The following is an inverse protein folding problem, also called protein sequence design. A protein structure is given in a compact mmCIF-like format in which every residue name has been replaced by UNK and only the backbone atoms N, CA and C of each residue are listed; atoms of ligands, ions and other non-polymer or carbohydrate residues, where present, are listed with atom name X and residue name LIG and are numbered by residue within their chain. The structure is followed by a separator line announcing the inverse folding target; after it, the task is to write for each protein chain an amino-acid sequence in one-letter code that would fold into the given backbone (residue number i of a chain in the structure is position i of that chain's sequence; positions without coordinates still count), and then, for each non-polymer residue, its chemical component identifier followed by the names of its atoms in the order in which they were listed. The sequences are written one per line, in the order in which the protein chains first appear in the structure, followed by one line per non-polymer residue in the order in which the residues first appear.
data_IF_437761642409
#
_entry.id   IF_437761642409
#
_cell.length_a   1.000
_cell.length_b   1.000
_cell.length_c   1.000
_cell.angle_alpha   90.00
_cell.angle_beta   90.00
_cell.angle_gamma   90.00
#
_symmetry.space_group_name_H-M   'P 1'
#
loop_
_entity.id
_entity.type
_entity.pdbx_description
1 polymer ?
#
# COMPACT_ATOMS: atom_id res chain seq x y z
N UNK A 1 -54.09 67.19 -18.03
CA UNK A 1 -54.65 66.08 -18.48
C UNK A 1 -53.58 65.21 -19.58
N UNK A 2 -53.01 64.03 -18.79
CA UNK A 2 -51.96 63.41 -19.65
C UNK A 2 -52.78 62.01 -19.90
N UNK A 3 -52.88 61.65 -21.09
CA UNK A 3 -53.82 60.14 -21.79
C UNK A 3 -52.34 59.30 -21.74
N UNK A 4 -52.04 58.59 -21.11
CA UNK A 4 -51.76 57.11 -20.97
C UNK A 4 -51.64 56.47 -22.19
N UNK A 5 -50.65 55.72 -22.78
CA UNK A 5 -51.00 54.87 -23.80
C UNK A 5 -51.22 53.66 -23.48
N UNK A 6 -51.95 53.02 -23.96
CA UNK A 6 -52.53 51.96 -24.10
C UNK A 6 -51.95 50.59 -25.00
N UNK A 7 -50.81 50.11 -24.45
CA UNK A 7 -49.36 49.24 -25.18
C UNK A 7 -50.65 47.89 -25.16
N UNK A 8 -51.27 47.64 -25.95
CA UNK A 8 -51.83 46.09 -26.84
C UNK A 8 -50.59 45.30 -27.01
N UNK A 9 -50.56 44.24 -26.03
CA UNK A 9 -49.94 43.20 -26.49
C UNK A 9 -50.24 42.19 -27.36
N UNK A 10 -49.66 41.83 -28.62
CA UNK A 10 -50.10 40.90 -29.32
C UNK A 10 -50.41 39.41 -28.61
N UNK A 11 -51.40 39.01 -28.53
CA UNK A 11 -51.97 37.85 -27.33
C UNK A 11 -51.52 36.45 -28.51
N UNK A 12 -51.07 36.37 -29.48
CA UNK A 12 -50.70 35.10 -30.27
C UNK A 12 -49.44 34.52 -29.78
N UNK A 13 -48.09 34.67 -29.15
CA UNK A 13 -47.32 34.36 -29.50
C UNK A 13 -47.14 33.27 -27.84
N UNK A 14 -48.50 33.19 -27.26
CA UNK A 14 -47.91 32.26 -25.84
C UNK A 14 -47.25 30.99 -26.24
N UNK A 15 -48.20 30.23 -27.74
CA UNK A 15 -47.84 29.05 -27.51
C UNK A 15 -46.11 28.27 -28.53
N UNK A 16 -45.52 29.50 -29.02
CA UNK A 16 -44.17 29.48 -29.30
C UNK A 16 -43.00 29.91 -27.82
N UNK A 17 -44.00 30.75 -26.88
CA UNK A 17 -42.59 30.43 -25.46
C UNK A 17 -42.63 28.84 -24.95
N UNK A 18 -43.45 28.24 -25.25
CA UNK A 18 -43.25 26.69 -24.02
C UNK A 18 -42.41 25.61 -24.74
N UNK A 19 -42.40 25.50 -25.85
CA UNK A 19 -42.13 24.78 -27.07
C UNK A 19 -40.20 24.33 -26.30
N UNK A 20 -39.41 25.41 -25.87
CA UNK A 20 -38.06 24.86 -25.57
C UNK A 20 -38.58 25.06 -23.96
N UNK A 21 -39.08 25.03 -23.44
CA UNK A 21 -38.85 24.45 -22.11
C UNK A 21 -39.39 22.67 -22.03
N UNK A 22 -40.47 22.82 -22.87
CA UNK A 22 -40.76 21.28 -22.96
C UNK A 22 -39.73 20.22 -24.10
N UNK A 23 -39.19 21.00 -24.58
CA UNK A 23 -38.11 20.34 -25.29
C UNK A 23 -36.53 19.95 -23.91
N UNK A 24 -36.73 20.78 -23.24
CA UNK A 24 -35.61 21.07 -22.24
C UNK A 24 -35.96 19.44 -21.01
N UNK A 25 -36.88 19.84 -20.95
CA UNK A 25 -37.92 18.95 -20.22
C UNK A 25 -37.64 17.16 -20.65
N UNK A 26 -38.41 17.19 -21.57
CA UNK A 26 -38.13 16.19 -22.58
C UNK A 26 -36.29 16.20 -22.73
N UNK A 27 -35.10 16.22 -23.05
CA UNK A 27 -34.01 16.49 -23.44
C UNK A 27 -33.37 15.56 -21.22
N UNK A 28 -34.05 16.41 -20.70
CA UNK A 28 -33.69 15.88 -19.06
C UNK A 28 -34.11 14.60 -18.77
N UNK A 29 -35.07 14.21 -19.11
CA UNK A 29 -36.42 13.13 -19.05
C UNK A 29 -35.21 11.68 -19.77
N UNK A 30 -35.16 12.08 -21.22
CA UNK A 30 -34.04 10.91 -21.70
C UNK A 30 -32.61 11.22 -21.22
N UNK A 31 -32.11 11.96 -21.01
CA UNK A 31 -30.77 11.83 -20.13
C UNK A 31 -30.93 11.13 -18.87
N UNK A 32 -32.00 11.22 -17.98
CA UNK A 32 -32.58 10.41 -16.82
C UNK A 32 -32.49 9.03 -16.98
N UNK A 33 -33.19 8.65 -18.06
CA UNK A 33 -33.42 7.06 -18.68
C UNK A 33 -32.16 6.61 -19.00
N UNK A 34 -31.63 7.63 -19.53
CA UNK A 34 -29.87 6.90 -20.15
C UNK A 34 -28.98 6.32 -18.89
N UNK A 35 -29.12 7.29 -17.70
CA UNK A 35 -28.78 7.30 -16.58
C UNK A 35 -28.78 5.92 -15.94
N UNK A 36 -30.28 5.36 -15.93
CA UNK A 36 -31.48 4.34 -15.04
C UNK A 36 -30.86 3.25 -16.07
N UNK A 37 -30.81 3.23 -17.56
CA UNK A 37 -30.22 1.90 -17.88
C UNK A 37 -28.91 1.65 -18.74
N UNK A 38 -27.78 2.16 -17.85
CA UNK A 38 -26.77 1.81 -17.87
C UNK A 38 -26.35 1.31 -16.49
N UNK A 39 -25.96 -0.27 -15.91
CA UNK A 39 -25.76 -0.45 -14.80
C UNK A 39 -24.03 0.35 -14.82
N UNK A 40 -24.04 1.07 -14.05
CA UNK A 40 -23.08 1.78 -13.46
C UNK A 40 -21.81 0.65 -13.41
N UNK A 41 -20.59 0.01 -14.22
CA UNK A 41 -19.91 -1.28 -14.10
C UNK A 41 -19.49 -0.71 -12.97
N UNK A 42 -19.84 -1.68 -12.02
CA UNK A 42 -18.84 -2.22 -10.79
C UNK A 42 -17.73 -2.58 -11.25
N UNK A 43 -16.95 -1.32 -10.81
CA UNK A 43 -15.64 -1.52 -10.82
C UNK A 43 -15.64 -2.89 -10.08
N UNK A 44 -15.36 -3.42 -10.96
CA UNK A 44 -14.85 -5.13 -10.90
C UNK A 44 -13.39 -4.65 -9.76
N UNK A 45 -13.27 -4.14 -8.79
CA UNK A 45 -12.08 -4.34 -7.95
C UNK A 45 -11.02 -5.54 -8.12
N UNK A 46 -10.87 -5.94 -9.34
CA UNK A 46 -10.07 -7.16 -9.66
C UNK A 46 -8.92 -6.18 -10.34
N UNK A 47 -7.89 -5.59 -9.25
CA UNK A 47 -6.62 -4.66 -9.68
C UNK A 47 -6.32 -3.64 -8.29
N UNK A 48 -5.33 -4.15 -7.53
CA UNK A 48 -4.29 -4.33 -6.61
C UNK A 48 -4.40 -3.22 -5.89
N UNK A 49 -5.33 -3.17 -4.74
CA UNK A 49 -5.53 -2.08 -3.82
C UNK A 49 -4.87 -2.77 -2.23
N UNK A 50 -3.48 -2.32 -2.07
CA UNK A 50 -2.44 -2.87 -1.62
C UNK A 50 -1.89 -2.80 -0.56
N UNK A 51 -2.63 -1.71 0.43
CA UNK A 51 -2.10 -1.08 1.66
C UNK A 51 -2.50 -2.01 2.49
N UNK A 52 -1.77 -2.55 3.44
CA UNK A 52 -2.53 -3.24 4.78
C UNK A 52 -1.48 -2.80 5.99
N UNK A 53 -2.22 -2.33 7.06
CA UNK A 53 -1.78 -1.80 8.64
C UNK A 53 -2.06 -2.53 9.77
N UNK A 54 -1.48 -3.84 10.01
CA UNK A 54 -1.97 -4.72 10.87
C UNK A 54 -0.87 -3.70 12.54
N UNK A 55 -2.04 -3.23 13.45
CA UNK A 55 -1.49 -3.18 14.70
C UNK A 55 -1.86 -4.04 15.61
N UNK A 56 -0.85 -4.72 16.19
CA UNK A 56 -1.18 -5.42 16.80
C UNK A 56 -1.72 -4.88 18.69
N UNK A 57 -2.96 -5.88 19.18
CA UNK A 57 -2.99 -4.93 20.33
C UNK A 57 -1.85 -4.72 21.30
N UNK A 58 -2.00 -3.16 22.26
CA UNK A 58 -0.79 -2.82 23.15
C UNK A 58 -0.88 -3.97 24.39
N UNK A 59 -0.05 -4.64 24.61
CA UNK A 59 0.32 -5.36 25.48
C UNK A 59 0.05 -4.66 26.91
N UNK A 60 -1.12 -5.64 27.95
CA UNK A 60 -1.69 -5.21 29.29
C UNK A 60 -0.56 -4.36 29.94
N UNK A 61 -0.76 -3.12 30.94
CA UNK A 61 0.22 -2.70 31.50
C UNK A 61 1.14 -3.71 32.67
N UNK A 62 2.31 -3.87 32.66
CA UNK A 62 2.52 -4.77 33.93
C UNK A 62 1.68 -4.63 35.24
N UNK A 63 0.71 -5.56 36.25
CA UNK A 63 0.35 -5.39 37.15
C UNK A 63 1.36 -4.95 38.12
N UNK A 64 0.93 -4.02 38.89
CA UNK A 64 1.93 -3.56 40.06
C UNK A 64 2.71 -4.31 41.05
N UNK A 65 3.71 -4.80 40.88
CA UNK A 65 4.68 -5.12 41.97
C UNK A 65 3.86 -5.47 43.42
N UNK A 66 4.18 -6.70 43.60
CA UNK A 66 3.44 -6.63 45.36
C UNK A 66 4.42 -6.24 46.13
N UNK A 67 4.19 -5.34 47.42
CA UNK A 67 4.96 -4.65 48.43
C UNK A 67 6.22 -6.27 48.71
N UNK A 68 7.20 -5.96 49.13
CA UNK A 68 7.93 -6.71 49.68
C UNK A 68 7.64 -6.95 50.98
N UNK A 69 6.98 -8.53 51.31
CA UNK A 69 7.16 -8.74 52.69
C UNK A 69 8.47 -8.64 53.28
N UNK A 70 8.12 -8.13 54.82
CA UNK A 70 9.31 -7.57 55.69
C UNK A 70 10.59 -8.74 56.05
N UNK A 71 11.43 -8.26 56.72
CA UNK A 71 12.73 -9.26 56.65
C UNK A 71 12.34 -10.12 58.11
N UNK A 72 12.32 -11.13 58.34
CA UNK A 72 12.74 -12.46 59.26
C UNK A 72 14.37 -12.40 59.44
N UNK A 73 14.33 -12.43 60.50
CA UNK A 73 15.80 -12.53 61.20
C UNK A 73 16.60 -14.19 61.21
N UNK A 74 17.41 -13.96 60.83
CA UNK A 74 18.43 -15.11 61.50
C UNK A 74 20.20 -14.84 61.34
N UNK A 75 20.78 -15.28 62.67
CA UNK A 75 21.73 -14.82 62.95
C UNK A 75 22.76 -16.05 61.97
N UNK A 76 23.84 -15.86 62.82
CA UNK A 76 25.18 -15.90 61.11
C UNK A 76 26.23 -17.18 62.04
N UNK A 77 26.96 -17.85 60.82
CA UNK A 77 27.87 -18.67 61.27
C UNK A 77 28.94 -18.74 59.92
N UNK A 78 30.18 -19.14 60.02
CA UNK A 78 31.44 -18.56 59.16
C UNK A 78 32.63 -18.65 58.34
N UNK A 79 33.69 -18.04 57.45
CA UNK A 79 34.24 -18.14 56.82
C UNK A 79 35.16 -19.26 57.80
N UNK A 80 35.99 -20.54 56.80
CA UNK A 80 37.01 -20.03 56.09
C UNK A 80 37.78 -20.69 54.39
N UNK A 81 38.36 -20.13 53.47
CA UNK A 81 39.63 -20.57 52.64
C UNK A 81 39.43 -21.42 51.43
N UNK A 82 40.38 -21.52 50.80
CA UNK A 82 40.30 -21.55 49.58
C UNK A 82 40.78 -22.63 48.47
N UNK A 83 41.00 -22.10 46.58
CA UNK A 83 41.23 -22.13 46.00
C UNK A 83 41.03 -24.26 45.34
N UNK A 84 41.79 -24.41 43.96
CA UNK A 84 41.87 -24.13 42.88
C UNK A 84 41.34 -25.02 41.33
N UNK A 85 41.54 -24.44 40.17
CA UNK A 85 41.96 -25.33 39.05
C UNK A 85 40.24 -26.16 38.65
N UNK A 86 40.28 -26.25 37.02
CA UNK A 86 40.97 -26.38 35.96
C UNK A 86 40.10 -26.61 34.58
N UNK A 87 40.84 -26.28 33.35
CA UNK A 87 40.26 -26.48 32.16
C UNK A 87 39.24 -26.09 31.38
N UNK A 88 39.09 -25.67 30.40
CA UNK A 88 39.61 -25.44 29.22
C UNK A 88 38.91 -24.54 27.99
N UNK A 89 39.44 -24.15 27.05
CA UNK A 89 39.22 -22.95 26.42
C UNK A 89 37.68 -23.65 25.03
N UNK A 90 36.96 -22.87 25.03
CA UNK A 90 35.53 -23.03 24.20
C UNK A 90 36.37 -22.84 22.59
N UNK A 91 36.42 -23.28 21.29
CA UNK A 91 37.11 -23.30 20.55
C UNK A 91 36.24 -22.21 19.57
N UNK A 92 36.84 -20.97 18.75
CA UNK A 92 36.96 -20.43 17.86
C UNK A 92 36.27 -21.00 16.25
N UNK A 93 35.29 -20.19 15.71
CA UNK A 93 34.76 -20.39 14.42
C UNK A 93 34.68 -21.25 13.52
N UNK A 94 33.66 -21.81 13.20
CA UNK A 94 33.11 -22.43 11.66
C UNK A 94 32.53 -21.68 10.57
N UNK A 95 33.05 -21.19 9.65
CA UNK A 95 32.88 -20.77 8.92
C UNK A 95 32.01 -22.08 7.62
N UNK A 96 30.84 -22.06 7.30
CA UNK A 96 29.71 -23.00 6.63
C UNK A 96 29.80 -22.42 5.00
N UNK A 97 31.10 -22.93 4.42
CA UNK A 97 30.90 -22.66 2.75
C UNK A 97 30.35 -23.49 2.52
N UNK A 98 29.50 -22.88 1.59
CA UNK A 98 29.04 -23.41 0.45
C UNK A 98 28.12 -24.88 -0.25
N UNK A 99 27.22 -24.23 -1.11
CA UNK A 99 26.77 -25.86 -2.40
C UNK A 99 26.47 -26.79 -1.70
N UNK A 100 25.17 -26.71 -2.09
CA UNK A 100 24.26 -27.98 -2.85
C UNK A 100 23.13 -27.61 -3.76
N UNK A 101 23.33 -27.59 -5.09
CA UNK A 101 21.98 -27.72 -5.63
C UNK A 101 20.75 -28.83 -5.43
N UNK A 102 19.76 -27.89 -5.88
CA UNK A 102 18.14 -28.51 -5.85
C UNK A 102 18.04 -27.79 -7.14
N UNK A 103 18.37 -28.61 -8.72
CA UNK A 103 18.00 -28.70 -9.87
C UNK A 103 16.67 -29.33 -10.09
N UNK A 104 15.62 -29.14 -10.41
CA UNK A 104 14.12 -29.80 -10.80
C UNK A 104 14.52 -30.45 -12.46
N UNK A 105 13.77 -31.50 -12.32
CA UNK A 105 14.54 -32.18 -13.55
C UNK A 105 13.05 -31.94 -14.40
N UNK A 106 13.59 -31.57 -15.85
CA UNK A 106 12.72 -31.64 -16.82
C UNK A 106 12.65 -32.80 -17.24
N UNK A 107 10.88 -33.17 -17.26
CA UNK A 107 10.63 -34.37 -18.16
C UNK A 107 10.16 -34.06 -19.13
N UNK A 108 10.45 -34.59 -20.79
CA UNK A 108 10.46 -33.79 -21.83
C UNK A 108 9.79 -35.61 -22.21
N UNK A 109 8.81 -35.11 -22.82
CA UNK A 109 7.72 -36.44 -23.30
C UNK A 109 7.58 -35.69 -25.25
N UNK A 110 7.27 -36.66 -25.70
CA UNK A 110 7.46 -36.32 -27.25
C UNK A 110 6.33 -37.28 -28.00
N UNK A 111 5.54 -36.79 -28.72
CA UNK A 111 4.47 -37.86 -29.53
C UNK A 111 3.07 -36.84 -29.22
N UNK A 112 2.52 -36.46 -29.88
CA UNK A 112 2.46 -37.21 -31.66
C UNK A 112 2.15 -35.45 -32.43
N UNK A 113 2.11 -35.91 -33.89
CA UNK A 113 1.81 -34.86 -34.95
C UNK A 113 0.47 -34.97 -35.02
N UNK A 114 -0.16 -33.85 -35.18
CA UNK A 114 -1.84 -33.33 -35.75
C UNK A 114 -1.42 -32.16 -36.51
N UNK A 115 -1.83 -31.64 -37.68
CA UNK A 115 -2.00 -30.47 -38.20
C UNK A 115 -2.85 -29.58 -37.69
N UNK A 116 -3.01 -28.35 -37.21
CA UNK A 116 -3.80 -27.24 -37.02
C UNK A 116 -4.05 -26.37 -37.55
N UNK A 117 -4.73 -26.08 -38.58
CA UNK A 117 -5.15 -24.73 -39.27
C UNK A 117 -4.46 -24.02 -38.73
N UNK A 118 -4.30 -22.91 -39.39
CA UNK A 118 -3.74 -21.21 -39.19
C UNK A 118 -4.92 -20.62 -38.58
N UNK A 119 -5.20 -19.96 -37.16
CA UNK A 119 -5.69 -19.00 -36.86
C UNK A 119 -5.21 -18.04 -36.73
N UNK A 120 -5.23 -16.84 -37.74
CA UNK A 120 -4.78 -15.57 -37.39
C UNK A 120 -5.48 -14.85 -35.62
N UNK A 121 -4.90 -14.12 -34.90
CA UNK A 121 -5.36 -13.63 -34.17
C UNK A 121 -5.10 -14.11 -32.69
N UNK A 122 -4.11 -14.74 -32.58
CA UNK A 122 -3.44 -15.04 -31.20
C UNK A 122 -2.84 -13.67 -30.44
N UNK A 123 -3.97 -12.63 -29.91
CA UNK A 123 -3.27 -11.61 -28.73
C UNK A 123 -1.84 -11.87 -28.20
N UNK A 124 -1.13 -11.09 -28.03
CA UNK A 124 0.24 -10.84 -27.61
C UNK A 124 -0.30 -11.30 -26.16
N UNK A 125 0.17 -12.52 -25.26
CA UNK A 125 0.14 -12.83 -24.12
C UNK A 125 0.85 -11.69 -23.73
N UNK A 126 0.56 -11.09 -22.37
CA UNK A 126 1.17 -9.64 -21.87
C UNK A 126 2.59 -10.55 -20.98
N UNK A 127 4.09 -10.28 -21.85
CA UNK A 127 5.00 -10.85 -20.98
C UNK A 127 5.42 -10.63 -19.61
N UNK A 128 4.70 -11.24 -18.85
CA UNK A 128 5.05 -11.24 -16.94
C UNK A 128 6.26 -10.36 -16.97
N UNK A 129 6.75 -9.08 -16.47
CA UNK A 129 7.33 -8.21 -16.21
C UNK A 129 8.54 -9.15 -15.15
N UNK A 130 9.64 -8.97 -15.79
CA UNK A 130 10.99 -9.88 -14.83
C UNK A 130 10.72 -10.15 -13.30
N UNK A 131 11.05 -11.00 -12.47
CA UNK A 131 10.64 -10.59 -10.98
C UNK A 131 11.54 -10.23 -10.54
N UNK A 132 11.32 -8.72 -9.81
CA UNK A 132 12.42 -8.10 -8.87
C UNK A 132 12.75 -9.09 -7.46
N UNK A 133 14.41 -8.38 -7.76
CA UNK A 133 15.33 -8.99 -6.36
C UNK A 133 14.94 -8.33 -5.57
N UNK A 134 15.66 -9.42 -4.05
CA UNK A 134 15.05 -8.78 -2.88
C UNK A 134 16.33 -7.42 -2.68
N UNK A 135 17.51 -7.54 -2.94
CA UNK A 135 18.21 -6.61 -2.69
C UNK A 135 17.43 -4.96 -3.51
N UNK A 136 16.89 -5.31 -4.90
CA UNK A 136 15.93 -4.05 -5.50
C UNK A 136 15.10 -3.32 -5.03
N UNK A 137 14.19 -4.49 -4.30
CA UNK A 137 13.14 -4.50 -3.10
C UNK A 137 13.63 -3.24 -2.01
N UNK A 138 14.56 -3.92 -1.39
CA UNK A 138 15.63 -3.22 -0.25
C UNK A 138 15.68 -2.18 -0.55
N UNK A 139 16.22 -1.78 -1.60
CA UNK A 139 16.92 -0.10 -2.26
C UNK A 139 15.38 1.03 -2.67
N UNK A 140 14.97 0.38 -3.12
CA UNK A 140 13.49 1.57 -3.27
C UNK A 140 13.21 1.76 -1.76
N UNK A 141 12.37 0.32 -0.87
CA UNK A 141 12.09 0.59 0.29
C UNK A 141 13.08 1.97 1.08
N UNK A 142 14.28 1.55 0.87
CA UNK A 142 15.41 1.81 1.87
C UNK A 142 15.75 3.66 1.29
N UNK A 143 15.04 4.33 0.25
CA UNK A 143 14.66 5.63 -0.25
C UNK A 143 12.94 5.89 0.12
N UNK A 144 12.39 5.17 0.41
CA UNK A 144 11.04 5.39 0.90
C UNK A 144 11.07 5.71 2.82
N UNK A 145 12.12 4.75 3.38
CA UNK A 145 12.37 4.86 4.79
C UNK A 145 13.00 6.12 5.11
N UNK A 146 13.88 6.60 4.24
CA UNK A 146 14.67 8.01 4.66
C UNK A 146 13.94 9.34 4.90
N UNK A 147 12.53 8.87 4.07
CA UNK A 147 11.46 9.80 4.21
C UNK A 147 10.27 10.10 5.21
N UNK A 148 10.91 8.88 5.92
CA UNK A 148 9.03 8.10 7.26
C UNK A 148 9.53 9.07 7.75
N UNK A 149 8.48 9.18 9.12
CA UNK A 149 8.72 9.96 10.34
C UNK A 149 7.61 9.40 10.94
N UNK A 150 7.96 8.28 11.42
CA UNK A 150 6.92 7.44 12.30
C UNK A 150 6.16 8.38 13.75
N UNK A 151 4.95 8.56 13.69
CA UNK A 151 4.11 8.94 15.26
C UNK A 151 5.35 8.76 16.07
N UNK A 152 5.04 8.90 17.20
CA UNK A 152 5.45 9.30 18.32
C UNK A 152 4.65 7.73 19.07
N UNK A 153 3.27 7.32 18.98
CA UNK A 153 2.78 6.75 19.89
C UNK A 153 2.70 5.06 19.13
N UNK A 154 3.10 5.06 17.71
CA UNK A 154 3.49 3.80 17.09
C UNK A 154 4.80 3.02 18.14
N UNK A 155 6.13 3.83 18.89
CA UNK A 155 6.25 3.58 19.52
C UNK A 155 6.22 1.97 20.88
N UNK A 156 4.80 2.39 21.35
CA UNK A 156 3.62 1.43 21.57
C UNK A 156 3.86 -0.03 21.19
N UNK A 157 3.53 0.26 19.97
CA UNK A 157 2.99 -0.90 19.33
C UNK A 157 4.62 -1.75 18.78
N UNK A 158 4.55 -2.81 19.16
CA UNK A 158 6.50 -3.75 18.84
C UNK A 158 5.85 -4.81 17.70
N UNK A 159 5.03 -4.75 17.14
CA UNK A 159 4.49 -5.98 16.02
C UNK A 159 3.54 -5.07 14.75
N UNK A 160 3.89 -4.22 15.35
CA UNK A 160 2.48 -3.13 14.01
C UNK A 160 3.53 -3.35 12.38
N UNK A 161 3.46 -4.20 11.24
CA UNK A 161 3.56 -3.52 9.95
C UNK A 161 2.71 -3.45 9.09
N UNK A 162 3.56 -2.79 7.77
CA UNK A 162 2.97 -2.12 7.12
C UNK A 162 3.54 -3.26 5.58
N UNK A 163 2.43 -2.94 4.70
CA UNK A 163 3.07 -3.66 3.55
C UNK A 163 1.82 -2.72 2.48
N UNK A 164 2.65 -2.30 1.43
CA UNK A 164 1.92 -2.06 0.11
C UNK A 164 3.19 -2.49 -1.07
N UNK A 165 2.08 -2.38 -2.05
CA UNK A 165 2.55 -3.06 -3.28
C UNK A 165 2.17 -1.39 -4.39
N UNK A 166 3.82 -1.06 -4.64
CA UNK A 166 3.85 0.02 -5.66
C UNK A 166 4.46 -0.53 -7.02
N UNK A 167 3.91 0.10 -7.85
CA UNK A 167 4.84 0.23 -9.38
C UNK A 167 5.13 1.01 -9.39
N UNK A 168 6.71 1.12 -10.24
CA UNK A 168 7.51 2.25 -10.34
C UNK A 168 8.29 2.19 -12.03
N UNK A 169 7.71 3.40 -12.45
CA UNK A 169 8.11 3.86 -13.61
C UNK A 169 9.77 3.91 -14.44
N UNK A 170 10.22 3.92 -15.26
CA UNK A 170 11.52 4.03 -15.98
C UNK A 170 11.68 5.97 -15.64
N UNK A 171 10.67 6.67 -15.57
CA UNK A 171 11.36 8.29 -15.01
C UNK A 171 11.03 7.94 -13.34
N UNK A 172 11.30 6.93 -12.28
CA UNK A 172 11.52 7.20 -11.00
C UNK A 172 10.29 7.72 -10.38
N UNK A 173 9.14 7.60 -11.20
CA UNK A 173 7.73 8.08 -10.17
C UNK A 173 7.28 6.51 -9.94
N UNK A 174 6.27 6.92 -8.65
CA UNK A 174 5.41 5.89 -8.30
C UNK A 174 4.05 5.63 -9.64
N UNK A 175 3.49 4.60 -9.87
CA UNK A 175 2.51 5.00 -10.77
C UNK A 175 0.96 4.70 -9.93
N UNK A 176 0.02 4.84 -10.57
CA UNK A 176 -1.52 5.06 -10.15
C UNK A 176 -1.76 5.81 -9.17
N UNK A 177 -1.80 5.28 -7.66
CA UNK A 177 -2.40 6.01 -6.88
C UNK A 177 -1.57 6.53 -6.18
N UNK A 178 -0.10 6.05 -6.43
CA UNK A 178 0.98 6.38 -5.44
C UNK A 178 1.83 7.49 -6.27
N UNK A 179 1.56 8.14 -7.48
CA UNK A 179 1.91 9.20 -8.15
C UNK A 179 2.23 10.19 -7.00
N UNK A 180 3.42 11.49 -6.77
CA UNK A 180 4.19 12.41 -6.34
C UNK A 180 3.14 13.72 -6.98
N UNK A 181 2.95 13.51 -8.70
CA UNK A 181 2.28 14.33 -9.20
C UNK A 181 0.88 15.02 -9.10
N UNK A 182 0.00 13.52 -8.61
CA UNK A 182 -1.27 13.30 -8.77
C UNK A 182 -2.30 14.10 -7.35
N UNK A 183 -3.09 15.06 -7.34
CA UNK A 183 -3.54 15.35 -6.01
C UNK A 183 -3.12 14.35 -4.85
N UNK A 184 -3.20 14.82 -3.93
CA UNK A 184 -3.48 14.14 -2.44
C UNK A 184 -4.82 13.14 -2.33
N UNK A 185 -4.65 12.29 -1.86
CA UNK A 185 -5.88 11.38 -2.10
C UNK A 185 -5.82 10.27 -1.13
N UNK A 186 -5.10 10.15 0.22
CA UNK A 186 -5.28 8.82 1.16
C UNK A 186 -6.39 7.72 1.03
N UNK A 187 -7.61 8.49 0.77
CA UNK A 187 -9.20 7.47 0.84
C UNK A 187 -8.86 6.76 -0.07
N UNK A 188 -8.40 6.89 -1.51
CA UNK A 188 -8.05 5.83 -2.97
C UNK A 188 -6.85 5.19 -2.48
N UNK A 189 -6.54 4.97 -1.71
CA UNK A 189 -5.23 3.88 -1.57
C UNK A 189 -5.07 3.38 0.38
N UNK A 190 -5.53 3.85 0.95
CA UNK A 190 -6.43 2.38 2.00
C UNK A 190 -8.01 2.67 2.11
N UNK A 191 -7.89 1.32 2.19
CA UNK A 191 -9.51 1.19 2.86
C UNK A 191 -9.70 1.11 4.04
N UNK A 192 -10.77 2.23 4.28
CA UNK A 192 -11.53 2.60 5.20
C UNK A 192 -10.81 3.81 6.02
N UNK A 193 -9.72 3.88 5.33
CA UNK A 193 -8.82 5.73 5.78
C UNK A 193 -9.82 6.42 6.36
N UNK A 194 -10.97 6.96 5.60
CA UNK A 194 -12.12 8.27 6.13
C UNK A 194 -13.16 7.21 7.42
N UNK A 195 -12.98 6.64 7.55
CA UNK A 195 -13.59 5.41 8.69
C UNK A 195 -12.34 5.76 9.94
N UNK A 196 -10.98 6.04 10.19
CA UNK A 196 -10.68 6.18 10.85
C UNK A 196 -10.49 7.90 11.22
N UNK A 197 -10.68 7.99 12.80
CA UNK A 197 -10.95 9.09 13.39
C UNK A 197 -9.74 9.87 13.17
N UNK A 198 -9.29 11.41 13.13
CA UNK A 198 -8.18 11.79 12.63
C UNK A 198 -7.14 11.81 13.75
N UNK A 199 -6.91 11.35 14.92
CA UNK A 199 -6.37 11.03 16.31
C UNK A 199 -5.73 10.17 16.13
N UNK A 200 -6.39 8.92 15.09
CA UNK A 200 -5.52 7.21 15.68
C UNK A 200 -4.59 7.45 14.77
N UNK A 201 -3.87 6.39 15.62
CA UNK A 201 -2.45 6.43 14.96
C UNK A 201 -2.33 5.21 14.15
N UNK A 202 -3.76 4.46 13.37
CA UNK A 202 -3.59 3.64 12.21
C UNK A 202 -3.56 5.13 11.62
N UNK A 203 -4.40 5.97 11.19
CA UNK A 203 -4.32 7.18 10.14
C UNK A 203 -3.22 8.33 10.06
N UNK A 204 -2.85 8.27 11.44
CA UNK A 204 -1.71 8.75 11.22
C UNK A 204 -0.27 7.96 11.00
N UNK A 205 0.07 7.09 11.18
CA UNK A 205 0.83 5.87 10.23
C UNK A 205 1.02 5.61 8.85
N UNK A 206 -1.08 5.99 8.10
CA UNK A 206 -0.63 5.51 7.01
C UNK A 206 -0.13 7.31 5.83
N UNK A 207 -1.03 8.39 6.94
CA UNK A 207 -0.40 9.73 6.45
C UNK A 207 0.54 9.96 6.36
N UNK A 208 1.67 9.45 7.59
CA UNK A 208 2.88 9.36 7.15
C UNK A 208 3.94 9.12 6.28
N UNK A 209 3.11 7.80 5.83
CA UNK A 209 3.92 6.68 5.17
C UNK A 209 3.90 6.74 3.75
N UNK A 210 2.48 7.10 3.41
CA UNK A 210 2.50 8.04 2.08
C UNK A 210 2.93 9.30 1.82
N UNK A 211 3.06 10.12 2.59
CA UNK A 211 3.77 10.99 2.99
C UNK A 211 5.33 10.66 2.23
N UNK A 212 5.55 9.80 3.23
CA UNK A 212 7.10 9.38 3.00
C UNK A 212 7.28 8.72 1.77
N UNK A 213 6.61 8.17 0.73
CA UNK A 213 6.53 7.67 -0.52
C UNK A 213 6.56 8.74 -1.42
N UNK A 214 5.39 9.85 -1.32
CA UNK A 214 5.92 11.00 -2.11
C UNK A 214 6.94 11.39 -2.25
N UNK A 215 7.71 11.84 -1.22
CA UNK A 215 8.97 12.22 -0.92
C UNK A 215 9.89 11.69 -1.36
N UNK A 216 9.53 10.79 -1.51
CA UNK A 216 10.70 9.72 -2.05
C UNK A 216 10.79 9.69 -3.47
N UNK A 217 9.72 10.53 -4.37
CA UNK A 217 9.83 10.63 -5.94
C UNK A 217 10.52 12.17 -6.17
N UNK A 218 11.12 11.61 -7.15
CA UNK A 218 11.40 10.36 -7.98
C UNK A 218 12.33 9.66 -7.52
N UNK A 219 12.69 8.69 -7.44
CA UNK A 219 13.34 7.11 -6.93
C UNK A 219 14.50 7.37 -7.68
N UNK A 220 16.11 6.93 -7.21
CA UNK A 220 17.21 7.14 -7.59
C UNK A 220 17.41 5.49 -8.25
N UNK A 221 16.99 5.32 -9.33
CA UNK A 221 16.84 3.95 -9.95
C UNK A 221 18.49 3.67 -10.70
N UNK A 222 19.20 2.60 -10.74
CA UNK A 222 20.24 2.13 -10.99
C UNK A 222 20.35 1.82 -12.22
N UNK A 223 20.96 1.93 -13.72
CA UNK A 223 20.49 1.94 -14.61
C UNK A 223 20.17 0.56 -14.95
N UNK A 224 20.64 -0.71 -14.08
CA UNK A 224 20.33 -2.10 -14.68
C UNK A 224 18.92 -1.94 -14.00
N UNK A 225 18.10 -1.37 -13.08
CA UNK A 225 16.80 -1.78 -12.86
C UNK A 225 16.26 -1.04 -13.32
N UNK A 226 16.47 0.85 -13.88
CA UNK A 226 16.01 1.53 -14.71
C UNK A 226 15.59 0.71 -16.18
N UNK A 227 16.43 -0.28 -16.85
CA UNK A 227 16.15 -0.82 -17.79
C UNK A 227 15.10 -2.06 -17.81
N UNK A 228 14.66 -2.75 -16.20
CA UNK A 228 13.32 -3.42 -16.04
C UNK A 228 11.70 -2.68 -16.16
N UNK A 229 12.22 -1.24 -15.51
CA UNK A 229 10.60 -0.79 -15.81
C UNK A 229 9.75 -0.39 -17.02
N UNK A 230 8.36 -0.81 -16.54
CA UNK A 230 8.09 -0.26 -15.33
C UNK A 230 8.23 -2.22 -14.64
N UNK A 231 7.92 -2.10 -12.95
CA UNK A 231 8.17 -3.47 -12.13
C UNK A 231 7.56 -2.96 -11.00
N UNK A 232 6.91 -3.70 -10.51
CA UNK A 232 6.17 -4.04 -9.09
C UNK A 232 6.91 -4.45 -8.10
N UNK A 233 6.79 -3.41 -6.73
CA UNK A 233 7.55 -3.58 -5.63
C UNK A 233 6.31 -3.90 -4.53
N UNK A 234 7.00 -4.74 -3.53
CA UNK A 234 6.13 -4.78 -2.19
C UNK A 234 7.10 -4.16 -1.78
N UNK A 235 6.90 -3.42 -1.15
CA UNK A 235 7.24 -2.58 0.29
C UNK A 235 6.78 -3.25 1.51
N UNK A 236 7.25 -4.30 2.62
CA UNK A 236 7.09 -4.73 3.78
C UNK A 236 7.70 -4.17 4.37
N UNK A 237 7.36 -3.64 5.68
CA UNK A 237 8.77 -3.23 6.73
C UNK A 237 8.12 -3.70 8.22
N UNK A 238 8.53 -3.61 9.21
CA UNK A 238 8.16 -3.73 10.43
C UNK A 238 8.65 -2.67 11.09
N UNK A 239 7.80 -1.91 11.78
CA UNK A 239 8.17 -1.07 12.62
C UNK A 239 9.51 -0.84 13.33
N UNK A 240 10.09 -1.57 14.31
CA UNK A 240 11.49 -2.26 14.92
C UNK A 240 12.42 -1.95 14.09
N UNK A 241 12.24 -2.26 12.64
CA UNK A 241 13.52 -2.18 11.75
C UNK A 241 13.86 -0.75 11.54
N UNK A 242 12.87 -0.01 11.60
CA UNK A 242 13.04 1.69 10.83
C UNK A 242 13.54 2.39 12.10
N UNK A 243 13.85 1.98 13.27
CA UNK A 243 14.22 2.92 14.12
C UNK A 243 15.94 3.03 14.50
#
# INVERSE_FOLDING_TARGET
MLAAPVIDLPRDNRRKAWMPLLLSAALHLLLGLAWLGFPVPEHQDDGERAMVVDLAPMPPPPAPAKPPEAPKDKPPSPPPSPAPETGAPIPQLEEGMLAQRSSTPKQKERGDEAPVVARPDAKPKPKKPEPVTQNERDFVLGQVLRHWSPPRELSAYDKADVRVTVTVGADGYFADLYDARRPWNPGAVFDGYQSLPPGDVRRRTVDAFLSAIRKAQPVRLPPALKAKAPFSVRLDFRFRDAR
#
